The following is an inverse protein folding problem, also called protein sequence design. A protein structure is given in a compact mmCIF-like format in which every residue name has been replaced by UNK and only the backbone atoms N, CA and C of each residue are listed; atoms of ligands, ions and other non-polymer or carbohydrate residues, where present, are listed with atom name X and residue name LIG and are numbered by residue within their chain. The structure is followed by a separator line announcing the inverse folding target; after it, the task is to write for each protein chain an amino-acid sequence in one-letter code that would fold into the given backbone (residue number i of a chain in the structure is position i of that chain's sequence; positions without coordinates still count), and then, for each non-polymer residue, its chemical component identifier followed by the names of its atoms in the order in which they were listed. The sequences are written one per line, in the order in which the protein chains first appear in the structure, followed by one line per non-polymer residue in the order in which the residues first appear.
data_IF_338177448861
#
_entry.id   IF_338177448861
#
_cell.length_a   1.000
_cell.length_b   1.000
_cell.length_c   1.000
_cell.angle_alpha   90.00
_cell.angle_beta   90.00
_cell.angle_gamma   90.00
#
_symmetry.space_group_name_H-M   'P 1'
#
loop_
_entity.id
_entity.type
_entity.pdbx_description
1 polymer ?
#
# COMPACT_ATOMS: atom_id res chain seq x y z
N UNK A 1 28.32 -9.41 35.46
CA UNK A 1 26.85 -9.69 34.64
C UNK A 1 25.81 -8.55 34.70
N UNK A 2 25.32 -7.65 34.83
CA UNK A 2 23.96 -6.70 35.79
C UNK A 2 24.39 -5.52 35.19
N UNK A 3 25.85 -5.37 34.67
CA UNK A 3 26.13 -4.09 34.42
C UNK A 3 25.64 -3.89 32.59
N UNK A 4 25.69 -4.75 32.02
CA UNK A 4 25.65 -4.62 30.73
C UNK A 4 24.02 -4.72 30.10
N UNK A 5 23.28 -4.58 31.14
CA UNK A 5 21.64 -4.45 30.64
C UNK A 5 21.60 -3.69 31.12
N UNK A 6 21.91 -2.85 31.97
CA UNK A 6 21.44 -1.67 32.61
C UNK A 6 22.40 -0.20 31.00
N UNK A 7 23.22 -0.57 30.67
CA UNK A 7 23.62 0.25 29.12
C UNK A 7 22.60 0.16 27.99
N UNK A 8 21.97 -0.94 27.92
CA UNK A 8 20.77 -1.42 26.64
C UNK A 8 19.42 -0.88 26.97
N UNK A 9 19.31 -0.80 28.03
CA UNK A 9 18.06 0.37 28.69
C UNK A 9 18.15 1.98 28.01
N UNK A 10 19.25 2.00 29.01
CA UNK A 10 19.65 3.59 28.55
C UNK A 10 19.72 4.07 27.67
N UNK A 11 19.86 3.44 26.25
CA UNK A 11 19.77 4.10 25.08
C UNK A 11 18.62 4.12 23.98
N UNK A 12 18.24 5.38 23.68
CA UNK A 12 17.35 5.79 22.86
C UNK A 12 16.57 4.22 21.92
N UNK A 13 15.99 3.31 22.15
CA UNK A 13 15.65 2.67 21.48
C UNK A 13 15.72 2.73 20.14
N UNK A 14 16.63 2.45 19.11
CA UNK A 14 16.22 2.55 17.41
C UNK A 14 15.02 2.12 16.79
N UNK A 15 14.90 0.98 17.44
CA UNK A 15 13.66 0.22 17.26
C UNK A 15 12.24 0.91 16.87
N UNK A 16 12.27 2.03 18.40
CA UNK A 16 10.94 2.75 18.46
C UNK A 16 10.88 4.08 17.45
N UNK A 17 11.66 4.70 16.85
CA UNK A 17 12.16 5.62 16.39
C UNK A 17 11.78 4.94 14.71
N UNK A 18 12.46 3.75 14.52
CA UNK A 18 11.87 3.26 13.29
C UNK A 18 10.53 2.78 13.27
N UNK A 19 9.69 1.90 14.06
CA UNK A 19 8.22 1.72 14.34
C UNK A 19 7.73 3.09 14.09
N UNK A 20 7.59 4.04 14.98
CA UNK A 20 7.11 5.08 14.53
C UNK A 20 6.93 5.87 12.76
N UNK A 21 8.17 5.79 12.32
CA UNK A 21 8.27 6.46 11.31
C UNK A 21 7.99 5.08 10.18
N UNK A 22 7.86 4.00 10.66
CA UNK A 22 6.95 2.65 9.74
C UNK A 22 5.60 3.29 10.18
N UNK A 23 4.70 3.40 11.16
CA UNK A 23 3.84 3.73 11.41
C UNK A 23 2.85 4.79 10.76
N UNK A 24 3.99 6.06 10.67
CA UNK A 24 3.50 7.10 9.95
C UNK A 24 3.43 6.57 8.08
N UNK A 25 4.35 5.83 7.86
CA UNK A 25 4.28 5.58 6.38
C UNK A 25 2.83 4.82 6.11
N UNK A 26 2.53 3.97 6.97
CA UNK A 26 1.43 3.04 6.83
C UNK A 26 0.02 3.54 6.66
N UNK A 27 0.45 4.90 7.75
CA UNK A 27 -0.79 6.19 7.43
C UNK A 27 -0.90 6.62 6.24
N UNK A 28 0.03 7.15 5.50
CA UNK A 28 0.45 7.41 4.73
C UNK A 28 0.05 7.26 3.24
N UNK A 29 0.02 5.54 3.52
CA UNK A 29 -0.31 4.55 2.36
C UNK A 29 -1.72 4.27 2.61
N UNK A 30 -2.57 4.33 3.77
CA UNK A 30 -3.41 3.56 3.95
C UNK A 30 -4.19 5.03 3.28
N UNK A 31 -4.41 6.00 3.44
CA UNK A 31 -4.87 7.49 2.99
C UNK A 31 -4.62 7.24 1.62
N UNK A 32 -3.69 7.10 1.14
CA UNK A 32 -3.48 6.86 -0.26
C UNK A 32 -4.24 5.93 -1.25
N UNK A 33 -4.25 5.02 -0.64
CA UNK A 33 -5.22 3.35 -1.02
C UNK A 33 -6.81 4.20 -0.86
N UNK A 34 -7.34 4.88 -0.09
CA UNK A 34 -8.76 5.27 0.31
C UNK A 34 -8.56 6.36 -0.82
N UNK A 35 -7.82 7.25 -1.10
CA UNK A 35 -7.72 8.17 -2.62
C UNK A 35 -8.51 7.38 -3.89
N UNK A 36 -7.24 6.65 -4.17
CA UNK A 36 -7.03 5.33 -5.13
C UNK A 36 -8.33 5.19 -5.38
N UNK A 37 -8.50 4.52 -4.35
CA UNK A 37 -10.35 4.13 -4.25
C UNK A 37 -11.31 4.38 -4.94
N UNK A 38 -11.36 6.07 -4.36
CA UNK A 38 -12.66 6.96 -4.18
C UNK A 38 -12.02 6.79 -5.96
N UNK A 39 -10.88 7.80 -6.41
CA UNK A 39 -10.63 7.89 -7.93
C UNK A 39 -11.22 6.96 -8.46
N UNK A 40 -10.83 5.73 -8.53
CA UNK A 40 -11.43 4.36 -9.20
C UNK A 40 -12.56 4.05 -9.83
N UNK A 41 -13.28 4.40 -8.07
CA UNK A 41 -14.87 4.12 -7.96
C UNK A 41 -15.63 5.46 -9.15
N UNK A 42 -14.98 6.74 -8.87
CA UNK A 42 -15.32 7.56 -9.77
C UNK A 42 -15.34 7.10 -11.73
N UNK A 43 -14.23 7.12 -11.43
CA UNK A 43 -13.92 6.35 -13.16
C UNK A 43 -14.98 5.32 -13.45
N UNK A 44 -15.00 4.78 -12.90
CA UNK A 44 -15.79 3.21 -12.71
C UNK A 44 -16.89 3.66 -12.87
N UNK A 45 -17.73 4.78 -12.38
CA UNK A 45 -19.34 5.34 -12.13
C UNK A 45 -19.40 6.31 -13.22
N UNK A 46 -18.35 7.07 -13.99
CA UNK A 46 -18.60 7.62 -15.32
C UNK A 46 -18.30 6.76 -16.62
N UNK A 47 -17.69 5.84 -16.47
CA UNK A 47 -17.35 4.57 -17.79
C UNK A 47 -18.58 4.15 -17.78
N UNK A 48 -19.83 4.27 -18.81
CA UNK A 48 -20.84 4.00 -18.71
C UNK A 48 -20.76 2.25 -19.29
N UNK A 49 -19.14 2.00 -19.44
CA UNK A 49 -18.60 1.14 -19.87
C UNK A 49 -19.46 -0.34 -18.95
N UNK A 50 -20.40 -0.52 -18.61
CA UNK A 50 -20.99 -1.38 -17.86
C UNK A 50 -19.74 -2.84 -18.03
N UNK A 51 -19.76 -3.48 -17.04
CA UNK A 51 -18.71 -4.82 -16.92
C UNK A 51 -18.24 -5.52 -18.15
N UNK A 52 -17.09 -4.88 -18.42
CA UNK A 52 -16.21 -5.10 -19.83
C UNK A 52 -15.64 -6.75 -19.44
N UNK A 53 -16.85 -7.79 -19.97
CA UNK A 53 -16.45 -9.23 -20.42
C UNK A 53 -15.60 -9.45 -21.22
N UNK A 54 -14.07 -9.07 -20.66
CA UNK A 54 -12.90 -9.61 -21.02
C UNK A 54 -12.58 -11.02 -21.24
N UNK A 55 -13.03 -11.50 -21.83
CA UNK A 55 -12.68 -13.21 -21.99
C UNK A 55 -11.58 -13.49 -21.69
N UNK A 56 -10.59 -14.19 -21.38
CA UNK A 56 -9.41 -15.19 -21.17
C UNK A 56 -9.54 -15.18 -22.88
N UNK A 57 -9.67 -15.36 -23.76
CA UNK A 57 -9.67 -15.32 -25.19
C UNK A 57 -9.42 -13.89 -25.64
N UNK A 58 -9.91 -12.96 -25.45
CA UNK A 58 -9.70 -11.39 -26.13
C UNK A 58 -8.19 -10.85 -25.73
N UNK A 59 -7.37 -11.85 -24.43
CA UNK A 59 -6.00 -11.42 -23.95
C UNK A 59 -5.04 -11.68 -24.66
N UNK A 60 -5.38 -13.15 -25.16
CA UNK A 60 -4.48 -14.07 -25.98
C UNK A 60 -4.75 -13.86 -27.45
N UNK A 61 -5.19 -12.95 -28.24
CA UNK A 61 -4.91 -13.01 -29.62
C UNK A 61 -3.85 -11.58 -29.01
N UNK A 62 -2.97 -12.28 -30.03
CA UNK A 62 -1.75 -11.69 -30.39
C UNK A 62 -2.18 -10.20 -31.68
N UNK A 63 -1.69 -9.20 -31.24
CA UNK A 63 -1.81 -8.46 -32.38
C UNK A 63 -1.36 -8.10 -33.33
N UNK A 64 -2.05 -9.06 -34.45
CA UNK A 64 -1.69 -9.47 -35.73
C UNK A 64 -1.12 -8.36 -36.51
N UNK A 65 -0.14 -8.06 -37.07
CA UNK A 65 1.05 -6.82 -37.61
C UNK A 65 0.05 -6.65 -39.35
#
# INVERSE_FOLDING_TARGET
MAKALLGYVATPNVHQAREAQLRRRIADLEAEVIRLKHENDELVAGSDLGPVDLSTADLLEPARS
#
